data_IF_042621616541
#
_entry.id   IF_042621616541
#
_cell.length_a   1.000
_cell.length_b   1.000
_cell.length_c   1.000
_cell.angle_alpha   90.00
_cell.angle_beta   90.00
_cell.angle_gamma   90.00
#
_symmetry.space_group_name_H-M   'P 1'
#
loop_
_entity.id
_entity.type
_entity.pdbx_description
1 polymer ?
#
# COMPACT_ATOMS: atom_id res chain seq x y z
N UNK A 1 -22.82 11.54 -10.92
CA UNK A 1 -22.10 10.34 -11.56
C UNK A 1 -21.90 9.29 -10.01
N UNK A 2 -21.78 8.19 -9.66
CA UNK A 2 -21.56 7.04 -8.73
C UNK A 2 -19.70 7.26 -9.39
N UNK A 3 -19.16 7.31 -8.42
CA UNK A 3 -17.27 6.93 -8.56
C UNK A 3 -17.08 5.47 -8.12
N UNK A 4 -16.56 5.03 -9.21
CA UNK A 4 -16.33 3.01 -9.55
C UNK A 4 -14.51 3.15 -9.49
N UNK A 5 -13.96 2.08 -8.68
CA UNK A 5 -12.64 1.61 -8.49
C UNK A 5 -12.13 1.22 -10.32
N UNK A 6 -11.71 1.57 -10.22
CA UNK A 6 -10.80 1.03 -11.80
C UNK A 6 -10.02 -0.19 -11.21
N UNK A 7 -10.50 -1.04 -11.68
CA UNK A 7 -9.96 -2.48 -12.19
C UNK A 7 -8.67 -2.46 -13.27
N UNK A 8 -7.64 -3.26 -13.06
CA UNK A 8 -7.01 -3.57 -14.55
C UNK A 8 -7.40 -3.50 -16.25
N UNK A 9 -8.95 -4.11 -16.35
CA UNK A 9 -9.19 -4.48 -16.96
C UNK A 9 -9.95 -3.20 -17.12
N UNK A 10 -9.95 -2.21 -16.66
CA UNK A 10 -10.66 -0.96 -17.13
C UNK A 10 -9.26 0.21 -17.80
N UNK A 11 -8.37 -0.35 -16.81
CA UNK A 11 -6.88 0.49 -17.68
C UNK A 11 -6.78 0.05 -18.93
N UNK A 12 -6.68 -1.18 -18.89
CA UNK A 12 -6.70 -1.60 -20.36
C UNK A 12 -7.67 -1.20 -21.67
N UNK A 13 -8.38 -1.10 -21.04
CA UNK A 13 -9.73 -0.44 -21.76
C UNK A 13 -9.53 0.35 -22.85
N UNK A 14 -9.47 1.71 -21.52
CA UNK A 14 -9.38 3.12 -21.42
C UNK A 14 -7.57 3.69 -22.38
N UNK A 15 -6.49 2.82 -22.11
CA UNK A 15 -5.27 2.76 -22.60
C UNK A 15 -5.64 2.93 -24.33
N UNK A 16 -5.84 1.39 -24.56
CA UNK A 16 -6.59 0.87 -25.91
C UNK A 16 -7.21 1.86 -26.49
N UNK A 17 -8.20 2.49 -26.20
CA UNK A 17 -9.00 3.78 -26.52
C UNK A 17 -7.95 4.61 -26.88
N UNK A 18 -7.30 5.76 -25.63
CA UNK A 18 -6.35 6.47 -25.68
C UNK A 18 -5.58 6.30 -26.85
N UNK A 19 -4.45 5.06 -27.11
CA UNK A 19 -3.77 4.85 -27.83
C UNK A 19 -4.32 4.93 -29.30
N UNK A 20 -5.17 4.78 -29.72
CA UNK A 20 -6.03 5.02 -30.75
C UNK A 20 -6.23 6.61 -31.42
N UNK A 21 -6.28 7.73 -30.36
CA UNK A 21 -6.55 8.69 -30.38
C UNK A 21 -5.55 9.95 -30.11
N UNK A 22 -4.63 9.24 -29.90
CA UNK A 22 -2.82 10.20 -30.22
C UNK A 22 -1.79 9.85 -30.84
N UNK A 23 -1.30 10.63 -31.32
CA UNK A 23 0.10 9.96 -32.15
C UNK A 23 0.86 8.79 -31.74
N UNK A 24 1.28 7.72 -32.20
CA UNK A 24 1.95 6.74 -31.29
C UNK A 24 3.20 7.26 -31.27
N UNK A 25 3.41 6.34 -29.87
CA UNK A 25 4.60 6.69 -29.05
C UNK A 25 5.50 5.80 -29.94
N UNK A 26 6.98 6.79 -29.48
CA UNK A 26 7.88 6.25 -30.64
C UNK A 26 8.52 4.94 -30.04
N UNK A 27 9.48 4.44 -30.86
CA UNK A 27 10.02 2.78 -30.76
C UNK A 27 8.78 1.88 -29.98
N UNK A 28 7.53 1.81 -29.80
CA UNK A 28 6.45 1.13 -29.94
C UNK A 28 5.82 1.08 -31.35
N UNK A 29 6.03 -0.55 -31.29
CA UNK A 29 4.99 -0.92 -32.59
C UNK A 29 3.24 -1.58 -32.21
N UNK A 30 2.28 -0.79 -32.48
CA UNK A 30 1.11 -0.32 -32.24
C UNK A 30 0.38 -1.41 -33.28
N UNK A 31 0.48 -2.17 -34.55
CA UNK A 31 0.20 -3.15 -35.10
C UNK A 31 -0.16 -4.34 -34.30
N UNK A 32 0.80 -4.80 -33.01
CA UNK A 32 0.87 -5.75 -32.58
C UNK A 32 0.28 -5.48 -31.07
N UNK A 33 -0.26 -4.25 -30.67
CA UNK A 33 -0.57 -3.82 -29.52
C UNK A 33 -2.24 -4.87 -29.01
N UNK A 34 -3.30 -4.90 -30.00
CA UNK A 34 -4.14 -5.72 -29.24
C UNK A 34 -4.20 -7.22 -29.35
N UNK A 35 -2.72 -7.93 -30.13
CA UNK A 35 -2.44 -9.42 -29.62
C UNK A 35 -1.39 -9.39 -28.71
N UNK A 36 -0.81 -8.26 -28.45
CA UNK A 36 0.78 -8.35 -27.33
C UNK A 36 0.41 -7.73 -25.74
N UNK A 37 -0.28 -8.67 -24.95
CA UNK A 37 -0.47 -8.39 -23.37
C UNK A 37 0.87 -8.23 -23.09
N UNK A 38 1.92 -8.16 -23.67
CA UNK A 38 2.93 -8.10 -22.64
C UNK A 38 3.56 -6.34 -22.79
N UNK A 39 2.96 -6.18 -23.95
CA UNK A 39 3.07 -4.51 -24.48
C UNK A 39 2.36 -3.54 -23.52
N UNK A 40 0.83 -3.84 -23.26
CA UNK A 40 0.13 -3.32 -22.80
C UNK A 40 -0.02 -3.66 -21.22
N UNK A 41 0.69 -4.85 -20.42
CA UNK A 41 1.21 -4.96 -19.53
C UNK A 41 2.43 -3.89 -18.97
N UNK A 42 3.46 -3.84 -19.63
CA UNK A 42 4.30 -2.52 -19.61
C UNK A 42 3.58 -1.40 -19.40
N UNK A 43 3.04 -0.75 -20.14
CA UNK A 43 2.26 0.36 -20.21
C UNK A 43 1.69 0.72 -18.89
N UNK A 44 0.76 -0.46 -18.77
CA UNK A 44 -0.17 -0.45 -17.35
C UNK A 44 1.15 -0.19 -16.35
N UNK A 45 2.02 -1.00 -16.02
CA UNK A 45 2.91 -1.08 -14.61
C UNK A 45 3.76 0.11 -14.98
N UNK A 46 4.21 0.80 -15.76
CA UNK A 46 4.26 2.42 -15.98
C UNK A 46 3.58 3.08 -15.49
N UNK A 47 2.06 3.25 -15.78
CA UNK A 47 1.00 4.18 -15.66
C UNK A 47 0.40 3.91 -13.96
N UNK A 48 1.09 2.51 -13.62
CA UNK A 48 1.24 2.69 -12.00
C UNK A 48 2.16 3.35 -11.42
N UNK A 49 3.81 3.18 -11.82
CA UNK A 49 4.28 3.74 -10.98
C UNK A 49 4.60 5.21 -11.13
N UNK A 50 4.17 5.75 -12.43
CA UNK A 50 3.71 7.44 -11.89
C UNK A 50 3.18 7.58 -11.52
N UNK A 51 2.14 6.90 -11.00
CA UNK A 51 0.78 6.80 -10.03
C UNK A 51 1.38 7.34 -8.79
N UNK A 52 2.82 6.17 -8.17
CA UNK A 52 2.92 6.06 -6.92
C UNK A 52 4.00 7.13 -6.68
N UNK A 53 4.78 7.42 -7.44
CA UNK A 53 6.12 8.20 -7.47
C UNK A 53 6.27 9.93 -7.89
N UNK A 54 4.83 9.94 -9.25
CA UNK A 54 4.51 11.21 -9.66
C UNK A 54 5.34 10.82 -11.04
N UNK A 55 4.84 12.11 -12.31
CA UNK A 55 5.63 11.60 -13.37
C UNK A 55 7.04 12.18 -13.77
N UNK A 56 7.45 13.56 -13.09
CA UNK A 56 8.61 14.01 -12.74
C UNK A 56 9.72 13.08 -12.73
N UNK A 57 9.47 12.53 -11.16
CA UNK A 57 10.46 11.52 -10.35
C UNK A 57 10.29 10.68 -11.29
N UNK A 58 9.23 9.87 -11.67
CA UNK A 58 9.15 8.78 -12.88
C UNK A 58 10.28 8.61 -14.19
N UNK A 59 9.86 9.87 -14.91
CA UNK A 59 10.62 10.17 -16.27
C UNK A 59 12.32 10.14 -15.57
N UNK A 60 12.79 10.42 -14.69
CA UNK A 60 14.44 10.52 -14.27
C UNK A 60 15.03 9.05 -14.06
N UNK A 61 14.09 8.17 -13.95
CA UNK A 61 14.09 6.68 -13.34
C UNK A 61 13.90 6.32 -14.74
N UNK A 62 13.06 6.37 -15.84
CA UNK A 62 12.32 5.66 -16.83
C UNK A 62 13.06 4.88 -17.31
N UNK A 63 12.94 3.62 -17.20
CA UNK A 63 13.47 2.29 -18.49
C UNK A 63 12.41 2.13 -19.59
N UNK A 64 11.76 3.56 -20.09
CA UNK A 64 10.67 3.58 -21.22
C UNK A 64 11.04 3.78 -22.50
N UNK A 65 10.60 3.37 -23.76
CA UNK A 65 11.29 3.68 -25.14
C UNK A 65 10.65 5.54 -25.51
N UNK A 66 9.62 5.84 -24.27
CA UNK A 66 9.31 7.01 -24.90
C UNK A 66 8.36 7.63 -23.87
N UNK A 67 9.64 7.98 -22.78
CA UNK A 67 8.72 8.55 -21.53
C UNK A 67 7.62 10.15 -21.57
N UNK A 68 8.31 10.59 -22.16
CA UNK A 68 7.31 11.72 -22.90
C UNK A 68 6.00 11.32 -23.38
N UNK A 69 6.03 10.54 -24.27
CA UNK A 69 4.96 10.31 -24.60
C UNK A 69 3.42 9.36 -23.91
N UNK A 70 4.39 8.44 -22.90
CA UNK A 70 3.72 7.52 -22.42
C UNK A 70 3.09 8.71 -21.06
N UNK A 71 3.81 9.88 -20.80
CA UNK A 71 3.26 11.10 -19.61
C UNK A 71 1.86 11.84 -20.51
N UNK A 72 2.06 11.74 -21.70
CA UNK A 72 0.77 12.32 -22.33
C UNK A 72 -0.51 11.45 -22.10
N UNK A 73 0.12 10.00 -22.57
CA UNK A 73 -0.96 9.00 -22.27
C UNK A 73 -1.61 8.74 -20.98
N UNK A 74 -0.49 9.06 -19.87
CA UNK A 74 -0.85 9.14 -18.57
C UNK A 74 -1.78 10.05 -18.32
N UNK A 75 -1.66 11.47 -18.95
CA UNK A 75 -2.58 12.49 -18.59
C UNK A 75 -3.99 12.54 -18.86
N UNK A 76 -3.52 12.04 -20.38
CA UNK A 76 -5.28 11.75 -20.95
C UNK A 76 -6.23 10.73 -20.54
N UNK A 77 -5.33 9.38 -20.19
CA UNK A 77 -6.09 8.93 -19.07
C UNK A 77 -6.23 9.36 -17.34
N UNK A 78 -5.94 10.19 -16.92
CA UNK A 78 -6.54 10.67 -16.03
C UNK A 78 -7.42 11.78 -15.79
N UNK A 79 -7.58 12.33 -17.17
CA UNK A 79 -9.01 12.95 -17.58
C UNK A 79 -10.34 11.88 -18.30
N UNK A 80 -9.65 11.09 -18.99
CA UNK A 80 -10.76 9.84 -19.05
C UNK A 80 -11.40 9.17 -18.02
N UNK A 81 -11.08 8.64 -17.28
CA UNK A 81 -10.56 8.09 -15.80
C UNK A 81 -11.99 8.95 -15.40
N UNK A 82 -11.61 10.20 -14.66
CA UNK A 82 -12.67 11.65 -14.37
C UNK A 82 -13.65 11.61 -15.08
N UNK A 83 -13.21 11.54 -16.67
CA UNK A 83 -15.14 11.81 -16.85
C UNK A 83 -15.79 10.84 -17.06
N UNK A 84 -15.65 9.85 -16.86
CA UNK A 84 -16.06 8.05 -17.09
C UNK A 84 -16.24 7.99 -15.32
N UNK A 85 -15.75 8.58 -14.56
CA UNK A 85 -16.04 8.27 -13.07
C UNK A 85 -15.56 7.39 -12.51
N UNK A 86 -14.21 7.32 -12.87
CA UNK A 86 -12.90 5.97 -12.17
C UNK A 86 -12.22 7.34 -11.45
N UNK A 87 -11.86 5.97 -10.59
CA UNK A 87 -10.72 6.91 -9.19
C UNK A 87 -9.54 5.29 -9.32
N UNK A 88 -8.48 5.64 -9.40
CA UNK A 88 -7.55 4.63 -8.64
C UNK A 88 -7.76 3.90 -7.09
N UNK A 89 -7.29 2.93 -6.76
CA UNK A 89 -7.55 2.27 -5.36
C UNK A 89 -6.81 3.33 -4.46
N UNK A 90 -6.07 3.95 -4.75
CA UNK A 90 -4.99 5.52 -4.10
C UNK A 90 -5.50 6.32 -3.63
N UNK A 91 -6.56 7.09 -4.60
CA UNK A 91 -7.60 8.12 -4.84
C UNK A 91 -8.70 8.08 -3.81
N UNK A 92 -8.75 6.85 -3.53
CA UNK A 92 -10.11 6.60 -2.26
C UNK A 92 -9.92 7.26 -1.12
N UNK A 93 -8.59 7.09 -0.61
CA UNK A 93 -7.86 8.02 0.60
C UNK A 93 -7.59 9.31 0.61
N UNK A 94 -7.01 9.62 -0.86
CA UNK A 94 -6.92 11.07 -0.97
C UNK A 94 -7.63 11.99 -0.88
N UNK A 95 -9.09 11.52 -1.89
CA UNK A 95 -9.98 12.59 -2.36
C UNK A 95 -11.24 12.44 -0.81
N UNK A 96 -10.88 11.48 -0.39
CA UNK A 96 -11.52 11.07 1.19
C UNK A 96 -10.77 12.15 2.10
N UNK A 97 -10.11 12.68 2.54
CA UNK A 97 -9.00 13.31 3.21
C UNK A 97 -9.33 14.98 2.84
N UNK A 98 -9.33 15.37 1.52
CA UNK A 98 -9.04 16.17 0.52
C UNK A 98 -11.24 16.84 0.98
N UNK A 99 -12.49 15.71 1.04
CA UNK A 99 -13.65 15.81 1.05
C UNK A 99 -13.56 16.52 2.78
N UNK A 100 -12.95 16.06 4.12
CA UNK A 100 -12.59 16.25 5.25
C UNK A 100 -11.75 17.17 5.14
N UNK A 101 -11.49 17.61 4.90
CA UNK A 101 -10.56 18.95 4.62
C UNK A 101 -11.32 20.55 4.11
N UNK A 102 -12.08 20.02 3.07
CA UNK A 102 -13.24 21.01 2.47
C UNK A 102 -14.34 21.23 3.15
N UNK A 103 -14.80 19.67 3.45
CA UNK A 103 -16.36 20.07 4.42
C UNK A 103 -16.06 19.50 5.44
N UNK A 104 -15.94 19.80 6.41
CA UNK A 104 -16.07 19.81 7.83
C UNK A 104 -17.14 19.49 8.70
N UNK A 105 -18.40 19.56 8.16
CA UNK A 105 -19.47 19.28 8.53
C UNK A 105 -19.75 17.85 7.95
N UNK A 106 -19.28 16.92 6.78
CA UNK A 106 -19.16 15.43 6.49
C UNK A 106 -18.27 15.08 7.59
N UNK A 107 -16.83 15.40 7.86
CA UNK A 107 -16.10 15.11 8.27
C UNK A 107 -16.82 14.70 10.30
N UNK A 108 -17.43 15.89 10.93
CA UNK A 108 -17.93 15.94 11.68
C UNK A 108 -18.98 14.75 12.02
N UNK A 109 -19.66 14.20 10.70
CA UNK A 109 -20.85 13.64 10.79
C UNK A 109 -19.93 12.32 10.69
N UNK A 110 -18.97 11.86 10.68
CA UNK A 110 -18.43 10.71 10.50
C UNK A 110 -17.68 10.34 11.88
N UNK A 111 -17.14 11.36 12.28
CA UNK A 111 -17.21 11.56 13.84
C UNK A 111 -17.88 11.06 15.25
N UNK A 112 -18.74 11.63 14.68
CA UNK A 112 -20.17 11.27 15.64
C UNK A 112 -20.58 10.01 15.30
N UNK A 113 -20.20 9.16 13.71
CA UNK A 113 -21.31 7.92 13.58
C UNK A 113 -20.10 7.07 14.05
N UNK A 114 -18.75 6.99 14.34
CA UNK A 114 -17.95 6.37 14.79
C UNK A 114 -17.21 6.47 16.25
N UNK A 115 -17.92 6.16 16.78
CA UNK A 115 -17.61 6.39 18.16
C UNK A 115 -16.06 5.52 18.81
N UNK A 116 -16.12 4.81 17.81
CA UNK A 116 -14.33 3.51 18.18
C UNK A 116 -13.66 3.44 16.96
N UNK A 117 -12.76 3.81 16.77
CA UNK A 117 -11.93 3.42 15.69
C UNK A 117 -11.19 2.10 15.95
N UNK A 118 -10.99 1.19 15.10
CA UNK A 118 -9.87 0.01 15.25
C UNK A 118 -9.32 -0.13 13.92
N UNK A 119 -7.94 -0.48 14.29
CA UNK A 119 -7.02 -0.20 12.71
C UNK A 119 -6.24 -1.84 12.91
N UNK A 120 -6.14 -3.01 12.26
CA UNK A 120 -5.81 -3.97 12.50
C UNK A 120 -4.16 -3.70 11.31
N UNK A 121 -3.70 -4.17 11.67
CA UNK A 121 -2.56 -4.03 10.53
C UNK A 121 -1.33 -2.98 10.42
N UNK A 122 -1.64 -2.26 11.35
CA UNK A 122 -1.24 -0.96 11.52
C UNK A 122 0.56 -0.45 11.09
N UNK A 123 1.12 -1.47 11.22
CA UNK A 123 2.57 -1.56 10.65
C UNK A 123 2.58 -1.12 9.44
N UNK A 124 1.70 -1.67 8.87
CA UNK A 124 1.45 -1.17 6.94
C UNK A 124 1.05 -0.06 6.68
N UNK A 125 0.62 0.62 7.54
CA UNK A 125 -0.11 1.98 6.74
C UNK A 125 0.34 3.05 6.54
N UNK A 126 0.01 3.33 5.43
CA UNK A 126 0.43 4.67 4.65
C UNK A 126 0.06 6.10 5.69
N UNK A 127 1.00 7.17 5.08
CA UNK A 127 0.75 8.61 5.53
C UNK A 127 -0.90 8.85 5.37
N UNK A 128 -1.41 8.48 3.85
CA UNK A 128 -2.31 9.28 3.53
C UNK A 128 -3.83 8.76 4.54
N UNK A 129 -3.21 7.50 4.89
CA UNK A 129 -4.57 6.31 5.69
C UNK A 129 -4.15 7.08 7.01
N UNK A 130 -3.19 7.71 7.89
CA UNK A 130 -2.83 7.93 8.54
C UNK A 130 -3.88 9.03 9.03
N UNK A 131 -3.57 10.15 8.23
CA UNK A 131 -3.94 11.49 8.12
C UNK A 131 -5.98 11.19 8.40
N UNK A 132 -6.42 10.23 7.18
CA UNK A 132 -7.77 9.84 7.25
C UNK A 132 -7.91 9.30 8.99
N UNK A 133 -7.34 8.62 9.65
CA UNK A 133 -7.39 8.04 10.80
C UNK A 133 -7.35 9.24 12.02
N UNK A 134 -6.30 10.00 11.57
CA UNK A 134 -6.40 10.84 12.59
C UNK A 134 -7.75 11.81 12.66
N UNK A 135 -8.21 12.03 11.17
CA UNK A 135 -9.40 13.44 11.22
C UNK A 135 -10.47 12.46 11.89
N UNK A 136 -10.77 11.32 11.75
CA UNK A 136 -12.39 10.68 12.22
C UNK A 136 -11.39 9.93 13.44
N UNK A 137 -10.53 9.94 14.02
CA UNK A 137 -10.13 9.24 15.16
C UNK A 137 -10.21 10.83 16.22
N UNK A 138 -10.26 11.99 16.38
CA UNK A 138 -9.95 13.08 17.00
C UNK A 138 -10.36 13.18 18.24
N UNK A 139 -11.82 12.62 18.49
CA UNK A 139 -12.38 12.37 20.53
C UNK A 139 -11.24 10.96 21.02
N UNK A 140 -10.06 10.14 20.58
CA UNK A 140 -9.40 9.24 21.27
C UNK A 140 -9.36 8.06 21.39
N UNK A 141 -11.01 7.75 20.95
CA UNK A 141 -11.02 6.27 20.99
C UNK A 141 -10.51 5.71 20.23
N UNK A 142 -9.60 5.35 20.11
CA UNK A 142 -9.04 4.50 18.95
C UNK A 142 -7.92 3.21 19.73
N UNK A 143 -8.09 2.34 19.07
CA UNK A 143 -7.78 0.89 19.40
C UNK A 143 -6.89 0.86 17.79
N UNK A 144 -5.38 0.22 17.57
CA UNK A 144 -4.28 0.08 17.00
C UNK A 144 -3.43 -1.35 17.30
N UNK A 145 -3.85 -2.25 16.42
CA UNK A 145 -3.21 -3.35 16.35
C UNK A 145 -1.84 -3.91 15.26
N UNK A 146 -0.94 -4.23 15.89
CA UNK A 146 0.26 -4.31 14.87
C UNK A 146 1.27 -5.35 14.89
N UNK A 147 2.26 -5.79 14.52
CA UNK A 147 3.81 -6.46 14.65
C UNK A 147 4.81 -5.44 13.70
N UNK A 148 5.13 -4.93 14.53
CA UNK A 148 6.68 -3.85 13.94
C UNK A 148 7.39 -4.78 13.34
N UNK A 149 7.56 -5.80 14.13
CA UNK A 149 8.52 -7.25 13.39
C UNK A 149 7.77 -7.44 11.88
N UNK A 150 6.60 -7.27 11.14
CA UNK A 150 5.79 -8.33 10.22
C UNK A 150 5.54 -6.57 9.34
N UNK A 151 6.81 -5.76 9.43
CA UNK A 151 6.64 -4.60 8.15
C UNK A 151 7.69 -5.03 6.90
N UNK A 152 6.63 -5.17 6.29
CA UNK A 152 7.54 -5.85 5.00
C UNK A 152 6.90 -4.75 3.51
N UNK A 153 5.82 -3.93 3.51
CA UNK A 153 5.66 -3.21 2.62
C UNK A 153 5.86 -2.00 2.60
N UNK A 154 7.33 -1.53 3.01
CA UNK A 154 7.83 -0.11 2.42
C UNK A 154 7.83 0.14 1.45
N UNK A 155 7.65 -0.30 0.34
CA UNK A 155 7.62 -0.37 -0.83
C UNK A 155 6.50 0.03 -1.05
N UNK A 156 5.25 -0.03 -0.96
CA UNK A 156 4.15 0.15 -1.10
C UNK A 156 3.56 1.51 -0.01
N UNK A 157 4.81 2.24 0.75
CA UNK A 157 4.42 3.43 1.47
C UNK A 157 3.84 3.34 2.72
N UNK A 158 3.91 1.81 3.22
CA UNK A 158 3.79 1.28 4.45
C UNK A 158 4.90 1.51 5.23
N UNK A 159 4.42 2.17 6.86
CA UNK A 159 5.89 2.37 7.17
C UNK A 159 5.55 2.19 8.82
N UNK A 160 6.18 1.08 9.34
CA UNK A 160 5.96 0.62 11.18
C UNK A 160 6.44 2.14 11.74
N UNK A 161 7.23 3.15 11.02
CA UNK A 161 7.08 4.42 12.06
C UNK A 161 6.01 4.89 13.05
N UNK A 162 4.83 4.73 12.23
CA UNK A 162 3.73 5.48 12.86
C UNK A 162 3.03 4.32 13.87
N UNK A 163 3.27 2.86 14.10
CA UNK A 163 3.02 2.01 14.97
C UNK A 163 3.96 2.73 16.27
N UNK A 164 5.38 3.06 16.04
CA UNK A 164 6.34 2.65 17.18
C UNK A 164 6.68 3.95 17.74
N UNK A 165 5.96 4.87 16.87
CA UNK A 165 5.60 6.43 17.16
C UNK A 165 4.31 6.74 17.56
N UNK A 166 3.47 5.95 18.20
CA UNK A 166 1.54 5.87 17.90
C UNK A 166 1.62 6.91 19.29
N UNK A 167 2.46 6.79 20.47
CA UNK A 167 2.02 7.37 21.83
C UNK A 167 2.51 9.17 21.39
N UNK A 168 3.66 9.58 20.28
CA UNK A 168 3.67 10.42 20.47
C UNK A 168 2.30 11.40 19.48
N UNK A 169 1.74 10.35 18.70
CA UNK A 169 0.26 11.18 17.85
C UNK A 169 -0.60 11.25 18.59
N UNK A 170 -0.71 9.96 20.19
CA UNK A 170 -1.44 9.89 20.67
C UNK A 170 -1.26 9.75 22.12
N UNK A 171 -1.25 10.90 22.91
CA UNK A 171 -0.25 11.00 24.08
C UNK A 171 -0.83 10.13 25.38
N UNK A 172 -2.30 10.03 25.56
CA UNK A 172 -2.86 9.36 26.33
C UNK A 172 -2.65 7.52 26.04
N UNK A 173 -2.36 7.30 24.86
CA UNK A 173 -2.18 6.29 24.53
C UNK A 173 -1.59 4.63 25.65
N UNK A 174 -2.25 3.90 25.53
CA UNK A 174 -1.82 2.37 26.33
C UNK A 174 -1.04 1.93 25.19
N UNK A 175 0.36 1.03 25.41
CA UNK A 175 0.54 -0.04 24.32
C UNK A 175 0.68 -1.41 25.81
N UNK A 176 -0.27 -2.20 24.93
CA UNK A 176 -0.12 -3.92 25.13
C UNK A 176 0.74 -4.82 24.38
N UNK A 177 1.40 -5.37 25.45
CA UNK A 177 2.39 -6.46 24.27
C UNK A 177 1.84 -7.55 24.49
N UNK A 178 1.39 -8.10 23.29
CA UNK A 178 0.90 -9.49 23.42
C UNK A 178 1.61 -10.44 23.02
N UNK A 179 2.38 -10.90 24.02
CA UNK A 179 3.72 -12.27 24.15
C UNK A 179 3.05 -13.83 23.29
N UNK A 180 2.17 -14.04 23.96
CA UNK A 180 1.77 -15.60 23.98
C UNK A 180 1.21 -15.97 22.30
N UNK A 181 1.71 -16.85 22.04
CA UNK A 181 1.71 -17.49 20.85
C UNK A 181 0.31 -18.91 20.88
N UNK A 182 -0.43 -18.64 20.04
CA UNK A 182 -1.30 -19.92 20.19
C UNK A 182 -1.27 -20.53 18.57
N UNK A 183 -0.61 -20.16 17.85
CA UNK A 183 -0.36 -20.98 16.53
C UNK A 183 0.68 -21.56 15.94
N UNK A 184 1.68 -21.09 16.44
CA UNK A 184 3.38 -22.15 16.73
C UNK A 184 3.36 -22.63 17.39
N UNK A 185 4.44 -23.62 17.07
CA UNK A 185 4.95 -24.41 18.24
C UNK A 185 6.53 -23.74 18.29
N UNK A 186 6.80 -24.43 19.54
CA UNK A 186 8.12 -23.39 20.40
C UNK A 186 8.92 -23.00 19.48
N UNK A 187 9.90 -24.34 19.17
CA UNK A 187 10.92 -24.28 17.91
C UNK A 187 11.00 -23.51 16.71
N UNK A 188 9.50 -23.61 16.18
CA UNK A 188 9.73 -22.21 15.44
C UNK A 188 9.54 -20.67 16.16
N UNK A 189 8.89 -20.74 17.30
CA UNK A 189 9.10 -19.38 17.88
C UNK A 189 10.49 -18.91 18.14
N UNK A 190 11.18 -19.95 18.90
CA UNK A 190 12.54 -19.65 19.18
C UNK A 190 13.51 -19.02 18.18
N UNK A 191 13.42 -20.09 16.66
CA UNK A 191 14.19 -19.61 15.72
C UNK A 191 13.90 -17.92 15.21
N UNK A 192 12.60 -17.62 14.79
CA UNK A 192 11.95 -16.45 15.13
C UNK A 192 12.56 -15.02 15.62
N UNK A 193 12.14 -15.50 17.34
CA UNK A 193 13.02 -14.56 18.34
C UNK A 193 14.65 -14.70 17.80
N UNK A 194 15.36 -15.70 17.65
CA UNK A 194 16.69 -15.19 17.71
C UNK A 194 17.03 -14.48 16.18
N UNK A 195 16.20 -14.78 15.16
CA UNK A 195 16.44 -14.02 13.89
C UNK A 195 15.97 -12.23 14.05
N UNK A 196 14.78 -12.38 15.15
CA UNK A 196 14.53 -10.44 14.93
C UNK A 196 14.61 -10.49 15.83
N UNK A 197 15.85 -10.55 17.00
CA UNK A 197 16.10 -10.65 17.96
C UNK A 197 17.62 -9.16 17.41
N UNK A 198 18.38 -9.62 15.88
CA UNK A 198 19.15 -8.78 15.38
C UNK A 198 18.37 -7.06 15.23
N UNK A 199 17.42 -7.07 15.13
CA UNK A 199 16.22 -5.78 15.04
C UNK A 199 16.45 -5.16 16.01
N UNK A 200 16.81 -3.96 16.23
CA UNK A 200 17.06 -2.89 16.95
C UNK A 200 15.82 -2.09 17.47
N UNK A 201 15.31 -1.11 16.30
CA UNK A 201 14.28 -0.72 16.03
C UNK A 201 12.71 -1.23 15.63
N UNK A 202 12.32 -1.80 17.18
CA UNK A 202 11.34 -2.44 17.51
C UNK A 202 10.82 -2.43 18.81
N UNK A 203 9.66 -2.51 19.19
CA UNK A 203 9.31 -2.95 20.96
C UNK A 203 10.12 -4.13 21.44
N UNK A 204 10.02 -4.12 22.40
CA UNK A 204 11.15 -5.42 23.09
C UNK A 204 10.30 -6.81 23.33
N UNK A 205 10.07 -7.59 22.63
CA UNK A 205 9.16 -8.52 22.73
C UNK A 205 9.75 -10.03 22.23
N UNK A 206 9.77 -11.11 23.22
CA UNK A 206 9.57 -12.68 22.88
C UNK A 206 8.25 -12.96 22.56
N UNK A 207 8.38 -13.82 21.76
CA UNK A 207 6.95 -14.66 21.38
C UNK A 207 7.09 -15.96 21.98
N UNK A 208 5.99 -16.09 23.24
CA UNK A 208 6.05 -17.69 23.87
C UNK A 208 5.20 -18.47 23.14
N UNK A 209 5.18 -20.09 22.67
CA UNK A 209 4.54 -20.79 22.33
C UNK A 209 3.76 -20.88 23.41
N UNK A 210 2.26 -21.25 23.33
CA UNK A 210 1.36 -22.34 23.75
C UNK A 210 1.10 -24.07 23.55
N UNK A 211 2.06 -24.32 21.97
CA UNK A 211 2.03 -25.40 21.60
C UNK A 211 3.55 -26.21 21.45
N UNK A 212 4.16 -27.40 22.36
CA UNK A 212 5.15 -28.07 21.84
C UNK A 212 4.89 -28.96 20.85
N UNK A 213 6.61 -28.45 20.51
CA UNK A 213 6.74 -29.89 19.29
C UNK A 213 6.91 -31.10 19.83
N UNK A 214 5.89 -31.84 19.28
CA UNK A 214 6.48 -33.22 19.31
C UNK A 214 7.94 -33.68 18.58
N UNK A 215 7.98 -33.01 17.76
CA UNK A 215 9.55 -33.45 16.75
C UNK A 215 9.93 -32.30 16.10
N UNK A 216 11.10 -32.16 16.43
CA UNK A 216 12.36 -31.14 16.09
C UNK A 216 12.60 -30.74 14.78
N UNK A 217 11.62 -29.26 13.91
CA UNK A 217 11.50 -29.34 12.50
C UNK A 217 13.41 -29.73 12.22
N UNK A 218 13.41 -29.79 10.62
CA UNK A 218 14.41 -30.36 9.92
C UNK A 218 14.70 -28.90 9.23
N UNK A 219 16.18 -28.25 9.74
CA UNK A 219 16.58 -26.74 8.79
C UNK A 219 17.12 -27.56 7.52
N UNK A 220 16.62 -26.76 6.50
CA UNK A 220 17.29 -27.22 4.95
C UNK A 220 17.92 -25.57 4.96
N UNK A 221 19.28 -26.31 4.59
CA UNK A 221 20.37 -24.54 4.19
C UNK A 221 20.02 -24.65 2.65
N UNK A 222 19.42 -24.26 2.11
CA UNK A 222 19.32 -23.76 0.73
C UNK A 222 20.51 -23.13 0.23
N UNK A 223 21.84 -23.58 0.13
CA UNK A 223 22.76 -22.72 -0.82
C UNK A 223 22.59 -22.09 -2.33
N UNK A 224 21.87 -21.21 -2.65
CA UNK A 224 22.25 -21.14 -4.25
C UNK A 224 23.64 -20.70 -4.29
N UNK A 225 23.50 -21.82 -5.31
CA UNK A 225 25.34 -21.84 -6.01
C UNK A 225 24.29 -21.14 -7.31
N UNK A 226 25.29 -20.23 -7.43
CA UNK A 226 24.98 -18.78 -8.59
C UNK A 226 26.19 -19.82 -9.76
N UNK A 227 25.37 -20.74 -10.82
CA UNK A 227 25.87 -21.15 -11.93
C UNK A 227 25.92 -19.40 -13.09
#
# INVERSE_FOLDING_TARGET
>A
KSLKIAEKVDYYRLILQIIDEISPLSGIDYDGLTGDFGLLSRIYNAVLSIEKDGLEEWKKHADFPDPDGLGCLYQKLKERMKEEGYICFDEQIQLTNQLFSEYPDVLKSYQQRFRYVMIDEFQDISSDQVDLVYAIASHGNIVVVGDDDQSIYSWRGGSNYYLLHFQEMWSNSKIVILPDNFRSVDHILEAANALIANNTNRYRKSLRSHHRATVRPIYRKNVLVDT
#
